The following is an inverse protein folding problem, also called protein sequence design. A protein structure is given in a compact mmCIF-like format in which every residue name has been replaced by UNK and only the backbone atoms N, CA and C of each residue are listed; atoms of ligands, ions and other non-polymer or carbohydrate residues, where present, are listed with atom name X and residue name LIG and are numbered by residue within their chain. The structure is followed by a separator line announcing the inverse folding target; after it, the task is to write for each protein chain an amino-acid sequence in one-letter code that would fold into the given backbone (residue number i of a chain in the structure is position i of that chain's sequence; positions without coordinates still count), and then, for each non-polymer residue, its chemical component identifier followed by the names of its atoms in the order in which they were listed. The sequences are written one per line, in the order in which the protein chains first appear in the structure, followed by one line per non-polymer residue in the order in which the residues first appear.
data_IF_274573880416
#
_entry.id   IF_274573880416
#
_cell.length_a   1.000
_cell.length_b   1.000
_cell.length_c   1.000
_cell.angle_alpha   90.00
_cell.angle_beta   90.00
_cell.angle_gamma   90.00
#
_symmetry.space_group_name_H-M   'P 1'
#
loop_
_entity.id
_entity.type
_entity.pdbx_description
1 polymer ?
#
# COMPACT_ATOMS: atom_id res chain seq x y z
N UNK A 1 -6.71 47.76 -12.54
CA UNK A 1 -8.11 46.82 -11.95
C UNK A 1 -8.20 45.27 -12.87
N UNK A 2 -8.22 45.81 -14.27
CA UNK A 2 -8.56 44.55 -15.15
C UNK A 2 -7.13 43.54 -15.44
N UNK A 3 -6.15 43.38 -15.06
CA UNK A 3 -5.04 42.02 -14.64
C UNK A 3 -5.18 41.16 -13.29
N UNK A 4 -5.64 42.12 -12.63
CA UNK A 4 -5.88 41.46 -11.66
C UNK A 4 -7.08 40.41 -11.60
N UNK A 5 -8.27 41.13 -12.00
CA UNK A 5 -9.32 40.14 -12.05
C UNK A 5 -9.66 39.16 -13.18
N UNK A 6 -8.68 38.89 -14.27
CA UNK A 6 -7.78 38.57 -14.99
C UNK A 6 -7.16 36.77 -14.37
N UNK A 7 -6.34 37.44 -13.12
CA UNK A 7 -5.66 36.12 -12.70
C UNK A 7 -6.67 35.65 -11.58
N UNK A 8 -7.72 35.86 -11.21
CA UNK A 8 -8.28 35.58 -10.26
C UNK A 8 -9.28 34.45 -10.95
N UNK A 9 -9.82 34.99 -12.28
CA UNK A 9 -10.61 34.07 -13.09
C UNK A 9 -10.16 32.33 -13.47
N UNK A 10 -8.53 33.15 -14.32
CA UNK A 10 -7.94 31.85 -14.46
C UNK A 10 -7.48 30.76 -13.52
N UNK A 11 -7.35 31.55 -12.13
CA UNK A 11 -7.23 30.64 -11.01
C UNK A 11 -8.68 29.65 -10.34
N UNK A 12 -9.91 30.37 -10.49
CA UNK A 12 -11.37 30.20 -10.60
C UNK A 12 -11.50 29.26 -11.77
N UNK A 13 -11.23 28.96 -12.78
CA UNK A 13 -10.86 28.25 -13.68
C UNK A 13 -10.77 27.01 -13.86
N UNK A 14 -9.11 27.09 -13.57
CA UNK A 14 -8.27 25.88 -13.16
C UNK A 14 -8.42 25.27 -12.17
N UNK A 15 -9.19 25.75 -10.93
CA UNK A 15 -9.87 25.09 -9.66
C UNK A 15 -10.93 24.21 -9.98
N UNK A 16 -12.03 24.94 -10.82
CA UNK A 16 -13.14 24.30 -11.17
C UNK A 16 -12.87 23.19 -12.19
N UNK A 17 -12.05 23.05 -13.04
CA UNK A 17 -11.43 22.37 -14.27
C UNK A 17 -11.04 21.21 -13.35
N UNK A 18 -10.34 21.40 -11.94
CA UNK A 18 -9.67 19.98 -11.32
C UNK A 18 -10.67 19.58 -10.76
N UNK A 19 -11.66 20.02 -10.02
CA UNK A 19 -12.75 19.67 -9.99
C UNK A 19 -13.87 18.89 -10.65
N UNK A 20 -13.57 19.24 -11.56
CA UNK A 20 -14.65 18.36 -12.85
C UNK A 20 -14.09 17.33 -13.41
N UNK A 21 -12.64 17.31 -13.20
CA UNK A 21 -12.20 15.92 -13.58
C UNK A 21 -12.11 14.84 -12.09
N UNK A 22 -12.23 15.21 -11.31
CA UNK A 22 -12.64 14.33 -10.16
C UNK A 22 -13.33 13.32 -9.87
N UNK A 23 -13.94 12.63 -10.48
CA UNK A 23 -15.02 11.83 -10.50
C UNK A 23 -14.64 10.74 -9.60
N UNK A 24 -15.54 10.35 -8.79
CA UNK A 24 -15.31 8.96 -7.55
C UNK A 24 -14.19 8.14 -8.36
N UNK A 25 -13.15 7.67 -8.19
CA UNK A 25 -12.44 6.81 -8.43
C UNK A 25 -13.08 5.20 -7.58
N UNK A 26 -14.34 4.43 -8.14
CA UNK A 26 -14.42 3.38 -7.60
C UNK A 26 -12.75 2.05 -7.04
N UNK A 27 -12.12 3.00 -6.27
CA UNK A 27 -11.34 1.81 -5.44
C UNK A 27 -12.05 1.05 -4.53
N UNK A 28 -11.73 -0.27 -4.69
CA UNK A 28 -11.25 -1.34 -3.81
C UNK A 28 -11.00 -1.13 -2.90
N UNK A 29 -11.62 -1.37 -1.71
CA UNK A 29 -10.61 -1.39 -0.41
C UNK A 29 -9.77 -2.39 -0.62
N UNK A 30 -8.71 -2.37 -1.54
CA UNK A 30 -7.65 -3.03 -1.42
C UNK A 30 -6.50 -3.55 -0.46
N UNK A 31 -5.31 -4.25 -0.45
CA UNK A 31 -4.85 -4.06 0.82
C UNK A 31 -3.84 -3.27 0.72
N UNK A 32 -3.33 -2.41 -0.55
CA UNK A 32 -2.28 -1.09 -0.70
C UNK A 32 -2.52 -0.31 0.76
N UNK A 33 -1.90 0.17 1.16
CA UNK A 33 -2.01 1.66 2.18
C UNK A 33 -2.27 3.05 1.12
N UNK A 34 -3.23 3.37 1.62
CA UNK A 34 -3.53 5.05 1.32
C UNK A 34 -2.68 5.48 1.15
N UNK A 35 -1.10 5.31 1.07
CA UNK A 35 -0.16 6.17 1.61
C UNK A 35 0.76 5.89 2.23
N UNK A 36 2.52 6.15 2.52
CA UNK A 36 3.21 5.95 3.70
C UNK A 36 4.05 7.17 4.08
N UNK A 37 3.41 7.02 5.46
CA UNK A 37 4.18 8.12 6.26
C UNK A 37 3.12 8.50 6.88
N UNK A 38 2.98 9.49 7.90
CA UNK A 38 1.64 10.45 8.02
C UNK A 38 1.39 11.81 6.88
N UNK A 39 2.53 12.45 6.58
CA UNK A 39 2.17 13.43 5.52
C UNK A 39 1.74 13.10 4.39
N UNK A 40 2.66 11.50 3.52
CA UNK A 40 1.11 11.73 2.43
C UNK A 40 0.13 10.49 2.83
N UNK A 41 -0.63 10.19 4.02
CA UNK A 41 -1.78 9.55 4.53
C UNK A 41 -2.52 11.06 4.46
N UNK A 42 -2.14 12.24 4.97
CA UNK A 42 -2.85 13.08 5.39
C UNK A 42 -3.53 14.05 4.27
N UNK A 43 -2.28 13.64 2.88
CA UNK A 43 -2.79 14.38 1.92
C UNK A 43 -3.28 13.12 1.14
N UNK A 44 -4.30 12.24 1.54
CA UNK A 44 -5.02 11.22 0.74
C UNK A 44 -3.74 9.99 -0.24
N UNK A 45 -2.95 10.10 0.52
CA UNK A 45 -2.28 8.96 -1.01
C UNK A 45 -1.06 10.18 -1.54
N UNK A 46 -1.06 11.10 -1.80
CA UNK A 46 -0.54 12.21 -2.57
C UNK A 46 0.81 11.99 -2.07
N UNK A 47 1.81 11.96 -2.92
CA UNK A 47 3.30 12.20 -2.74
C UNK A 47 4.03 11.50 -3.58
N UNK A 48 3.51 11.80 -5.30
CA UNK A 48 4.40 11.69 -6.56
C UNK A 48 5.16 12.90 -7.01
N UNK A 49 5.13 13.49 -6.57
CA UNK A 49 5.52 14.89 -7.00
C UNK A 49 6.46 15.79 -5.74
N UNK A 50 5.45 15.28 -4.06
CA UNK A 50 5.72 16.24 -3.18
C UNK A 50 6.45 15.65 -2.50
N UNK A 51 7.45 16.03 -1.83
CA UNK A 51 8.54 15.01 -0.55
C UNK A 51 7.59 15.51 0.28
N UNK A 52 7.61 14.02 0.92
CA UNK A 52 6.84 13.38 1.99
C UNK A 52 7.65 12.97 3.73
N UNK A 53 9.00 13.47 3.09
CA UNK A 53 10.35 12.54 3.79
C UNK A 53 10.54 11.51 3.74
N UNK A 54 11.11 10.65 4.94
CA UNK A 54 12.00 9.17 4.19
C UNK A 54 10.58 8.47 3.68
N UNK A 55 9.44 8.01 4.08
CA UNK A 55 8.93 7.04 3.50
C UNK A 55 8.47 8.02 2.26
N UNK A 56 7.98 9.12 1.96
CA UNK A 56 7.99 9.39 0.04
C UNK A 56 8.40 8.77 -0.47
N UNK A 57 9.64 8.34 -0.60
CA UNK A 57 10.52 7.15 -1.13
C UNK A 57 9.95 6.22 -1.94
N UNK A 58 8.93 5.85 -0.61
CA UNK A 58 8.24 4.65 -1.19
C UNK A 58 7.20 4.50 -2.43
N UNK A 59 6.81 6.45 -2.44
CA UNK A 59 5.61 6.00 -3.85
C UNK A 59 6.60 6.99 -5.02
N UNK A 60 7.63 7.85 -4.30
CA UNK A 60 7.92 8.21 -6.11
C UNK A 60 10.28 8.22 -5.01
N UNK A 61 10.96 7.49 -6.01
CA UNK A 61 12.36 7.56 -4.89
C UNK A 61 13.24 8.45 -5.60
N UNK A 62 13.05 9.50 -6.88
CA UNK A 62 13.47 10.22 -7.07
C UNK A 62 13.41 11.85 -5.88
N UNK A 63 12.50 11.35 -5.09
CA UNK A 63 12.19 12.49 -3.96
C UNK A 63 13.14 12.66 -2.57
N UNK A 64 14.33 11.10 -2.99
CA UNK A 64 15.51 11.40 -1.93
C UNK A 64 15.93 12.21 -1.75
N UNK A 65 16.68 12.88 -3.29
CA UNK A 65 17.31 14.20 -2.92
C UNK A 65 16.94 15.41 -2.24
N UNK A 66 15.49 15.57 -2.19
CA UNK A 66 15.11 16.42 -1.28
C UNK A 66 14.56 16.57 0.16
N UNK A 67 14.77 15.16 0.31
CA UNK A 67 14.57 15.16 1.42
C UNK A 67 15.71 15.39 2.60
N UNK A 68 16.68 14.99 2.11
CA UNK A 68 18.26 15.58 2.79
C UNK A 68 18.50 14.44 3.78
N UNK A 69 19.46 14.87 5.00
CA UNK A 69 19.75 14.01 5.88
C UNK A 69 18.85 13.58 6.95
N UNK A 70 17.83 12.57 6.86
CA UNK A 70 16.86 12.40 7.91
C UNK A 70 16.59 11.42 8.16
N UNK A 71 16.33 11.20 9.13
CA UNK A 71 15.92 9.56 9.84
C UNK A 71 14.41 10.44 10.13
N UNK A 72 13.24 8.95 9.96
CA UNK A 72 12.05 8.90 11.10
C UNK A 72 11.64 7.21 11.25
N UNK A 73 10.82 7.59 12.22
CA UNK A 73 9.68 6.14 12.33
C UNK A 73 8.46 6.52 12.11
N UNK A 74 7.29 5.50 12.41
CA UNK A 74 5.89 5.77 12.72
C UNK A 74 5.57 4.22 12.96
N UNK A 75 4.30 4.62 13.70
CA UNK A 75 3.50 3.51 13.43
C UNK A 75 2.19 3.65 13.10
N UNK A 76 1.62 2.95 11.93
CA UNK A 76 0.11 3.46 11.92
C UNK A 76 -0.51 2.19 12.37
N UNK A 77 -1.92 3.10 12.81
CA UNK A 77 -2.66 2.15 13.39
C UNK A 77 -3.89 1.83 12.41
N UNK A 78 -4.38 0.90 11.82
CA UNK A 78 -5.27 0.55 11.17
C UNK A 78 -6.40 -0.11 11.68
N UNK A 79 -7.99 0.53 11.40
CA UNK A 79 -8.90 -0.31 12.66
C UNK A 79 -10.01 -0.67 11.52
N UNK A 80 -9.77 -1.97 11.06
CA UNK A 80 -11.12 -1.80 10.07
C UNK A 80 -12.49 -2.51 10.51
N UNK A 81 -13.60 -1.72 10.55
CA UNK A 81 -14.64 -2.73 11.08
C UNK A 81 -15.13 -4.46 9.51
N UNK A 82 -15.20 -4.92 9.96
CA UNK A 82 -15.00 -5.91 8.69
C UNK A 82 -17.06 -6.88 9.09
N UNK A 83 -17.49 -6.89 8.88
CA UNK A 83 -18.85 -7.93 8.71
C UNK A 83 -19.08 -8.54 7.41
N UNK A 84 -19.72 -9.96 7.59
CA UNK A 84 -20.37 -10.04 6.25
C UNK A 84 -21.95 -10.67 6.95
N UNK A 85 -22.76 -10.00 5.99
CA UNK A 85 -24.11 -10.75 6.75
C UNK A 85 -24.69 -11.69 5.62
N UNK A 86 -25.26 -12.40 5.89
CA UNK A 86 -25.90 -13.90 4.94
C UNK A 86 -27.44 -14.24 5.49
N UNK A 87 -27.89 -13.78 4.13
CA UNK A 87 -29.43 -13.70 3.99
C UNK A 87 -29.75 -15.35 4.06
N UNK A 88 -31.34 -15.68 5.15
CA UNK A 88 -31.76 -17.48 4.92
C UNK A 88 -31.80 -17.48 3.36
N UNK A 89 -31.77 -18.92 3.23
CA UNK A 89 -32.11 -19.47 2.11
C UNK A 89 -31.51 -20.05 1.29
N UNK A 90 -29.87 -19.62 1.41
CA UNK A 90 -29.21 -20.35 0.82
C UNK A 90 -28.26 -21.35 1.62
N UNK A 91 -27.20 -21.72 0.81
CA UNK A 91 -26.34 -22.95 1.53
C UNK A 91 -25.18 -22.92 2.66
N UNK A 92 -25.17 -21.08 2.41
CA UNK A 92 -24.44 -21.04 3.62
C UNK A 92 -25.57 -20.67 5.18
N UNK A 93 -24.38 -20.69 6.26
CA UNK A 93 -25.03 -20.35 7.28
C UNK A 93 -25.58 -18.91 7.74
N UNK A 94 -26.84 -18.66 7.80
CA UNK A 94 -27.59 -17.03 7.73
C UNK A 94 -27.27 -16.32 9.15
N UNK A 95 -26.88 -15.53 8.64
CA UNK A 95 -26.92 -14.42 10.34
C UNK A 95 -25.24 -13.39 9.44
N UNK A 96 -25.67 -12.18 10.88
CA UNK A 96 -24.44 -11.00 10.45
C UNK A 96 -23.03 -12.14 11.34
N UNK A 97 -21.92 -11.96 10.72
CA UNK A 97 -20.78 -12.54 11.20
C UNK A 97 -19.89 -11.28 11.32
N UNK A 98 -19.05 -11.01 12.39
CA UNK A 98 -18.09 -10.11 12.44
C UNK A 98 -16.52 -10.14 12.78
N UNK A 99 -15.73 -10.23 12.24
CA UNK A 99 -14.31 -10.35 12.34
C UNK A 99 -13.97 -10.27 13.90
N UNK A 100 -12.92 -10.75 14.50
CA UNK A 100 -12.51 -10.42 15.66
C UNK A 100 -11.39 -9.61 15.44
N UNK A 101 -10.86 -9.49 14.79
CA UNK A 101 -9.44 -8.48 14.23
C UNK A 101 -9.48 -7.51 13.78
N UNK A 102 -9.40 -6.24 14.56
CA UNK A 102 -10.48 -5.24 14.17
C UNK A 102 -9.35 -4.11 14.37
N UNK A 103 -8.12 -4.34 15.13
CA UNK A 103 -6.70 -2.96 15.00
C UNK A 103 -5.68 -3.89 14.82
N UNK A 104 -4.91 -3.16 13.73
CA UNK A 104 -3.41 -3.35 13.35
C UNK A 104 -2.35 -2.19 13.68
N UNK A 105 -1.28 -2.62 14.39
CA UNK A 105 0.14 -1.71 13.98
C UNK A 105 0.88 -2.20 13.40
N UNK A 106 1.36 -0.75 12.20
CA UNK A 106 2.24 -1.63 11.32
C UNK A 106 3.29 -0.77 11.83
N UNK A 107 4.58 -1.00 12.33
CA UNK A 107 5.55 -0.10 12.53
C UNK A 107 6.39 0.15 11.03
N UNK A 108 6.88 1.43 10.91
CA UNK A 108 7.48 1.87 9.41
C UNK A 108 8.55 2.83 9.93
N UNK A 109 9.76 3.07 8.68
CA UNK A 109 10.86 3.94 8.86
C UNK A 109 11.72 3.49 8.23
N UNK A 110 13.04 4.75 8.37
CA UNK A 110 14.14 4.68 7.70
C UNK A 110 14.96 5.84 7.81
N UNK A 111 16.14 5.72 7.32
CA UNK A 111 17.11 7.10 6.95
C UNK A 111 17.44 7.21 5.60
N UNK A 112 17.44 8.19 4.85
CA UNK A 112 17.86 8.78 3.88
C UNK A 112 19.54 9.93 4.13
N UNK A 113 20.44 9.81 3.48
CA UNK A 113 21.36 10.48 3.28
C UNK A 113 21.56 11.55 2.12
N UNK A 114 22.07 12.26 2.33
CA UNK A 114 23.05 12.90 1.33
C UNK A 114 24.33 12.38 0.53
N UNK A 115 24.91 11.51 -0.62
CA UNK A 115 26.15 11.60 -0.65
C UNK A 115 26.53 12.46 -1.29
N UNK A 116 25.90 13.37 -1.89
CA UNK A 116 26.67 15.10 -2.32
C UNK A 116 25.42 15.67 -2.64
N UNK A 117 26.08 16.84 -3.31
CA UNK A 117 24.73 18.02 -3.96
C UNK A 117 23.94 17.48 -4.48
N UNK A 118 23.95 16.63 -5.56
CA UNK A 118 23.03 15.95 -6.44
C UNK A 118 22.51 14.55 -6.24
N UNK A 119 23.09 13.65 -4.82
CA UNK A 119 22.55 12.48 -4.67
C UNK A 119 22.37 12.46 -3.30
N UNK A 120 21.48 11.12 -3.56
CA UNK A 120 20.98 10.38 -2.12
C UNK A 120 20.84 9.14 -2.20
N UNK A 121 21.17 8.29 -0.66
CA UNK A 121 21.24 7.30 -0.63
C UNK A 121 19.94 7.03 0.81
N UNK A 122 19.03 5.99 0.63
CA UNK A 122 17.96 5.91 1.43
C UNK A 122 17.89 4.33 2.01
N UNK A 123 17.64 4.02 2.96
CA UNK A 123 17.00 3.17 3.56
C UNK A 123 15.74 2.96 4.52
N UNK A 124 15.02 2.16 3.68
CA UNK A 124 13.60 2.36 4.59
C UNK A 124 12.50 0.91 4.61
N UNK A 125 11.96 0.83 5.91
CA UNK A 125 10.83 -0.46 5.85
C UNK A 125 9.57 0.62 6.13
N UNK A 126 8.57 -0.03 5.05
CA UNK A 126 7.12 0.09 5.05
C UNK A 126 6.58 -1.17 4.76
N UNK A 127 4.96 -1.30 5.24
CA UNK A 127 4.26 -2.30 5.27
C UNK A 127 2.96 -1.80 4.40
N UNK A 128 2.17 -3.06 3.84
CA UNK A 128 1.11 -3.05 3.64
C UNK A 128 -0.19 -3.41 4.47
N UNK A 129 -0.88 -3.26 5.36
CA UNK A 129 -1.61 -3.45 6.60
C UNK A 129 -2.48 -4.55 6.39
N UNK A 130 -2.81 -5.58 7.33
CA UNK A 130 -3.08 -5.93 8.68
C UNK A 130 -4.94 -6.56 7.43
N UNK A 131 -4.97 -7.27 6.25
CA UNK A 131 -5.80 -7.96 5.92
C UNK A 131 -6.41 -9.34 6.96
N UNK A 132 -6.51 -9.02 7.43
CA UNK A 132 -6.72 -10.27 8.53
C UNK A 132 -8.36 -9.99 9.12
N UNK A 133 -8.49 -11.42 8.49
CA UNK A 133 -10.14 -11.25 8.75
C UNK A 133 -9.97 -12.52 9.42
N UNK A 134 -10.93 -12.63 10.81
CA UNK A 134 -11.08 -14.05 11.58
C UNK A 134 -12.58 -13.68 12.13
N UNK A 135 -13.46 -14.65 11.78
CA UNK A 135 -14.59 -15.01 12.32
C UNK A 135 -14.77 -16.10 13.30
N UNK A 136 -15.13 -16.12 14.13
CA UNK A 136 -15.44 -17.50 14.97
C UNK A 136 -16.49 -18.41 14.89
N UNK A 137 -17.39 -17.80 13.94
CA UNK A 137 -18.08 -18.57 13.10
C UNK A 137 -17.87 -19.10 11.63
N UNK A 138 -17.88 -19.95 11.14
CA UNK A 138 -17.11 -20.72 9.58
C UNK A 138 -18.79 -20.55 8.95
N UNK A 139 -19.14 -19.54 7.99
CA UNK A 139 -20.33 -19.50 7.51
C UNK A 139 -20.43 -20.37 6.28
N UNK A 140 -19.74 -20.68 6.31
CA UNK A 140 -19.31 -22.08 4.62
C UNK A 140 -19.12 -23.59 5.19
N UNK A 141 -19.90 -23.40 6.68
CA UNK A 141 -20.16 -24.85 7.44
C UNK A 141 -21.46 -25.54 6.38
N UNK A 142 -22.87 -24.76 6.31
CA UNK A 142 -23.17 -25.20 5.50
C UNK A 142 -23.46 -25.97 4.05
N UNK A 143 -22.00 -25.81 3.45
CA UNK A 143 -21.76 -26.25 2.62
C UNK A 143 -21.34 -28.13 2.62
N UNK A 144 -20.97 -27.86 4.45
CA UNK A 144 -21.20 -29.35 4.59
C UNK A 144 -19.38 -29.67 4.96
N UNK A 145 -18.70 -28.73 4.84
CA UNK A 145 -17.46 -28.73 5.64
C UNK A 145 -16.67 -27.37 5.97
N UNK A 146 -16.59 -27.17 7.45
CA UNK A 146 -15.74 -25.79 7.73
C UNK A 146 -15.24 -25.73 9.05
N UNK A 147 -14.06 -25.62 10.08
CA UNK A 147 -13.80 -25.81 10.92
C UNK A 147 -13.75 -23.85 11.39
N UNK A 148 -14.62 -23.43 12.66
CA UNK A 148 -14.19 -22.27 13.20
C UNK A 148 -12.31 -22.34 13.81
N UNK A 149 -11.60 -21.44 13.61
CA UNK A 149 -12.11 -19.94 13.00
C UNK A 149 -12.17 -20.18 11.76
N UNK A 150 -12.69 -19.27 10.90
CA UNK A 150 -12.61 -18.80 9.63
C UNK A 150 -11.93 -17.58 9.01
N UNK A 151 -11.00 -17.67 8.24
CA UNK A 151 -10.35 -16.49 7.82
C UNK A 151 -8.86 -16.29 7.57
N UNK A 152 -8.30 -15.54 6.90
CA UNK A 152 -7.20 -15.49 6.06
C UNK A 152 -6.60 -14.72 6.72
N UNK A 153 -5.02 -14.57 7.31
CA UNK A 153 -4.00 -13.40 7.11
C UNK A 153 -3.64 -13.50 6.07
N UNK A 154 -2.80 -12.02 5.92
CA UNK A 154 -1.81 -12.25 4.46
C UNK A 154 -1.07 -11.06 5.46
N UNK A 155 0.46 -10.73 5.29
CA UNK A 155 1.26 -9.37 6.29
C UNK A 155 1.98 -8.97 4.79
N UNK A 156 2.44 -8.01 4.83
CA UNK A 156 3.60 -8.05 3.84
C UNK A 156 4.45 -6.46 4.37
N UNK A 157 5.91 -6.63 4.47
CA UNK A 157 6.68 -5.86 4.75
C UNK A 157 7.90 -5.82 3.55
N UNK A 158 8.09 -4.55 3.45
CA UNK A 158 8.94 -4.10 2.33
C UNK A 158 10.36 -3.16 2.72
N UNK A 159 11.60 -3.88 2.36
CA UNK A 159 12.33 -3.11 2.83
C UNK A 159 13.20 -2.51 1.53
N UNK A 160 13.54 -1.62 1.48
CA UNK A 160 13.98 -0.30 0.02
C UNK A 160 15.16 -0.05 0.85
N UNK A 161 16.14 0.07 -0.34
CA UNK A 161 17.44 1.08 -0.81
C UNK A 161 16.80 1.63 -1.68
N UNK A 162 17.25 2.58 -1.46
CA UNK A 162 16.70 4.01 -2.74
C UNK A 162 17.89 5.02 -2.60
N UNK A 163 18.16 4.79 -4.40
CA UNK A 163 19.06 5.96 -4.75
C UNK A 163 18.58 7.28 -5.72
N UNK A 164 19.02 8.21 -5.03
CA UNK A 164 18.61 9.08 -6.17
C UNK A 164 19.43 9.91 -6.70
N UNK A 165 19.35 10.50 -8.34
CA UNK A 165 20.28 12.17 -8.52
C UNK A 165 19.59 12.84 -9.59
N UNK A 166 19.75 14.23 -9.49
CA UNK A 166 20.02 14.83 -10.05
C UNK A 166 20.48 14.92 -11.09
N UNK A 167 20.13 14.81 -12.18
CA UNK A 167 20.66 14.62 -13.54
C UNK A 167 20.74 16.21 -14.30
N UNK A 168 19.98 17.06 -13.83
CA UNK A 168 20.13 18.44 -14.09
C UNK A 168 19.90 18.93 -13.29
N UNK A 169 19.09 20.42 -13.22
CA UNK A 169 18.73 21.46 -12.26
C UNK A 169 17.64 21.35 -12.51
N UNK A 170 16.79 20.52 -12.99
CA UNK A 170 15.48 20.33 -13.40
C UNK A 170 15.07 19.02 -13.27
N UNK A 171 15.59 17.90 -13.85
CA UNK A 171 15.37 16.50 -13.68
C UNK A 171 15.80 15.89 -12.70
N UNK A 172 15.22 14.76 -11.79
CA UNK A 172 16.29 14.05 -10.79
C UNK A 172 15.27 12.52 -11.06
N UNK A 173 16.53 11.86 -11.42
CA UNK A 173 15.50 10.40 -11.44
C UNK A 173 16.29 9.31 -10.32
N UNK A 174 15.13 8.93 -9.79
CA UNK A 174 15.67 7.39 -8.81
C UNK A 174 14.81 6.06 -8.86
N UNK A 175 16.30 5.18 -8.24
CA UNK A 175 16.08 3.80 -8.15
C UNK A 175 16.07 3.54 -6.73
N UNK A 176 15.04 1.92 -6.56
CA UNK A 176 14.99 1.58 -5.33
C UNK A 176 14.02 0.18 -5.91
N UNK A 177 15.37 -0.45 -5.67
CA UNK A 177 14.84 -2.52 -5.15
C UNK A 177 14.50 -2.78 -3.64
N UNK A 178 13.26 -3.61 -4.10
CA UNK A 178 13.11 -3.52 -3.05
C UNK A 178 12.95 -5.27 -2.90
N UNK A 179 13.20 -5.50 -1.41
CA UNK A 179 12.95 -6.60 -0.74
C UNK A 179 11.56 -6.80 0.15
N UNK A 180 10.63 -7.67 -0.26
CA UNK A 180 9.23 -7.98 -0.31
C UNK A 180 9.39 -9.38 0.80
N UNK A 181 8.82 -9.58 2.06
CA UNK A 181 8.53 -10.12 2.95
C UNK A 181 6.89 -10.28 3.21
N UNK A 182 6.61 -11.44 2.91
CA UNK A 182 4.65 -11.61 2.80
C UNK A 182 4.60 -13.12 4.05
N UNK A 183 3.63 -12.89 4.48
CA UNK A 183 3.29 -14.17 5.93
C UNK A 183 1.94 -14.38 5.23
N UNK A 184 1.46 -15.48 5.11
CA UNK A 184 0.14 -16.11 4.73
C UNK A 184 -0.34 -16.88 5.48
N UNK A 185 -1.55 -16.68 5.92
CA UNK A 185 -2.24 -17.91 6.74
C UNK A 185 -3.88 -17.84 5.98
N UNK A 186 -4.25 -19.29 5.90
CA UNK A 186 -5.44 -19.63 5.75
C UNK A 186 -6.54 -20.38 7.01
N UNK A 187 -7.74 -20.13 7.20
CA UNK A 187 -8.56 -21.25 8.09
C UNK A 187 -9.88 -21.50 7.71
N UNK A 188 -10.40 -22.62 8.13
CA UNK A 188 -11.60 -22.83 7.97
C UNK A 188 -12.41 -23.16 6.53
N UNK A 189 -11.38 -23.04 5.44
CA UNK A 189 -11.74 -23.41 4.07
C UNK A 189 -11.94 -24.60 3.37
N UNK A 190 -12.31 -25.64 3.90
CA UNK A 190 -12.22 -26.90 3.74
C UNK A 190 -13.52 -27.17 3.39
N UNK A 191 -14.27 -26.28 3.17
CA UNK A 191 -15.72 -26.80 1.86
C UNK A 191 -15.48 -26.83 0.37
N UNK A 192 -14.08 -25.69 0.19
CA UNK A 192 -13.09 -26.12 -1.39
C UNK A 192 -12.11 -26.78 -1.81
N UNK A 193 -12.23 -27.70 -0.74
CA UNK A 193 -10.83 -28.67 -0.73
C UNK A 193 -11.24 -29.86 -2.17
N UNK A 194 -12.39 -29.96 -2.50
CA UNK A 194 -12.75 -30.94 -3.84
C UNK A 194 -13.06 -29.51 -4.64
N UNK A 195 -12.66 -28.38 -5.32
CA UNK A 195 -12.20 -27.47 -6.00
C UNK A 195 -10.82 -27.30 -6.02
N UNK A 196 -9.70 -27.47 -5.15
CA UNK A 196 -8.50 -27.70 -5.20
C UNK A 196 -7.47 -28.29 -6.04
N UNK A 197 -6.75 -27.94 -6.60
CA UNK A 197 -5.57 -29.03 -7.11
C UNK A 197 -5.30 -29.39 -6.01
N UNK A 198 -4.41 -28.86 -4.92
CA UNK A 198 -3.92 -29.25 -3.76
C UNK A 198 -4.84 -29.87 -2.18
N UNK A 199 -6.33 -31.24 -1.96
CA UNK A 199 -7.22 -31.22 -1.37
C UNK A 199 -6.87 -30.77 0.26
N UNK A 200 -5.46 -31.18 0.32
CA UNK A 200 -4.99 -31.15 1.95
C UNK A 200 -4.34 -30.05 2.69
N UNK A 201 -4.12 -29.01 1.86
CA UNK A 201 -3.46 -28.02 1.96
C UNK A 201 -4.22 -26.33 1.23
N UNK A 202 -5.86 -26.16 1.38
CA UNK A 202 -6.28 -25.45 1.49
C UNK A 202 -6.26 -24.91 2.23
N UNK A 203 -6.26 -25.22 3.66
CA UNK A 203 -6.08 -24.46 5.15
C UNK A 203 -5.85 -24.87 5.82
N UNK A 204 -5.96 -24.39 7.21
CA UNK A 204 -5.19 -24.64 8.48
C UNK A 204 -3.64 -25.22 8.58
N UNK A 205 -2.89 -24.79 7.44
CA UNK A 205 -1.97 -24.93 7.83
C UNK A 205 -0.98 -24.45 8.46
N UNK A 206 -1.04 -23.25 9.24
CA UNK A 206 -0.61 -22.60 9.92
C UNK A 206 -0.05 -21.11 8.72
N UNK A 207 0.88 -20.58 9.83
CA UNK A 207 1.48 -19.33 8.55
C UNK A 207 2.58 -19.93 7.59
N UNK A 208 2.42 -19.56 6.74
CA UNK A 208 3.72 -19.50 5.42
C UNK A 208 4.05 -18.47 5.20
N UNK A 209 5.68 -18.36 4.73
CA UNK A 209 6.47 -16.67 4.03
C UNK A 209 6.45 -17.41 3.20
N UNK A 210 6.53 -16.20 2.28
CA UNK A 210 7.13 -16.10 0.77
C UNK A 210 8.00 -14.98 1.13
N UNK A 211 9.01 -14.71 -0.62
CA UNK A 211 9.83 -13.50 -0.21
C UNK A 211 10.03 -12.74 -1.67
N UNK A 212 10.41 -11.73 -2.13
CA UNK A 212 9.97 -11.61 -3.64
C UNK A 212 10.84 -10.03 -3.57
N UNK A 213 11.30 -10.38 -4.84
CA UNK A 213 12.42 -8.89 -5.72
C UNK A 213 11.22 -7.78 -6.27
N UNK A 214 11.29 -6.38 -6.40
CA UNK A 214 11.50 -5.54 -7.15
C UNK A 214 12.21 -4.31 -7.21
N UNK A 215 11.33 -3.81 -7.96
CA UNK A 215 12.30 -2.52 -8.34
C UNK A 215 11.17 -1.19 -8.44
N UNK A 216 11.27 -0.18 -7.87
CA UNK A 216 10.56 1.08 -8.15
C UNK A 216 11.23 2.03 -8.14
N UNK A 217 11.28 2.84 -9.82
CA UNK A 217 11.58 3.55 -11.00
C UNK A 217 10.91 5.03 -10.41
N UNK A 218 11.47 6.14 -10.14
CA UNK A 218 10.93 7.65 -10.11
C UNK A 218 11.91 8.57 -10.82
N UNK A 219 10.83 9.80 -11.27
CA UNK A 219 11.11 10.52 -12.10
C UNK A 219 10.62 11.87 -11.37
N UNK A 220 11.40 13.13 -10.97
CA UNK A 220 10.96 14.55 -10.78
C UNK A 220 11.40 15.38 -11.93
N UNK A 221 10.36 16.22 -12.24
CA UNK A 221 10.65 17.48 -13.32
C UNK A 221 10.08 18.62 -12.98
N UNK A 222 11.16 19.26 -12.21
CA UNK A 222 11.00 21.07 -11.27
C UNK A 222 10.76 22.08 -12.69
N UNK A 223 9.43 22.36 -13.47
CA UNK A 223 9.14 23.33 -14.41
C UNK A 223 9.75 24.36 -13.82
N UNK A 224 9.24 24.67 -12.95
CA UNK A 224 9.57 26.06 -12.37
C UNK A 224 9.63 26.22 -11.11
N UNK A 225 10.00 27.10 -10.13
CA UNK A 225 9.93 27.27 -8.65
C UNK A 225 8.41 26.79 -7.78
N UNK A 226 7.28 26.88 -8.78
CA UNK A 226 6.05 26.74 -7.96
C UNK A 226 4.92 25.43 -8.79
N UNK A 227 6.20 24.68 -9.74
CA UNK A 227 5.27 23.29 -10.58
C UNK A 227 6.42 22.25 -10.76
N UNK A 228 5.81 21.22 -9.99
CA UNK A 228 6.89 20.20 -9.98
C UNK A 228 6.06 19.16 -10.48
N UNK A 229 6.36 18.10 -11.76
CA UNK A 229 6.00 17.27 -11.72
C UNK A 229 6.58 15.89 -11.56
N UNK A 230 5.67 14.28 -11.62
CA UNK A 230 6.36 13.64 -10.50
C UNK A 230 5.67 12.49 -11.33
N UNK A 231 6.28 11.27 -12.02
CA UNK A 231 6.19 9.92 -12.67
C UNK A 231 7.25 8.67 -11.51
N UNK A 232 6.38 8.10 -10.98
CA UNK A 232 6.87 6.27 -10.50
C UNK A 232 6.42 5.61 -11.48
N UNK A 233 7.12 4.30 -11.29
CA UNK A 233 6.62 3.33 -12.18
C UNK A 233 6.88 1.67 -11.10
N UNK A 234 6.66 1.19 -10.76
CA UNK A 234 6.91 -0.08 -9.48
C UNK A 234 6.56 -1.29 -10.69
N UNK A 235 7.31 -2.22 -10.78
CA UNK A 235 7.13 -3.44 -11.30
C UNK A 235 6.29 -4.53 -10.72
N UNK A 236 5.74 -5.37 -10.85
CA UNK A 236 5.57 -6.77 -10.41
C UNK A 236 6.78 -6.92 -9.32
N UNK A 237 6.04 -7.29 -8.20
CA UNK A 237 7.12 -7.71 -6.94
C UNK A 237 7.19 -9.59 -7.08
N UNK A 238 7.95 -9.78 -8.10
CA UNK A 238 8.51 -11.63 -8.20
C UNK A 238 8.05 -12.28 -6.56
N UNK A 239 7.17 -13.04 -6.20
CA UNK A 239 7.82 -13.63 -4.83
C UNK A 239 7.45 -14.83 -5.58
N UNK A 240 8.23 -15.64 -4.65
CA UNK A 240 8.34 -17.03 -4.36
C UNK A 240 7.15 -17.77 -4.23
N UNK A 241 6.51 -18.89 -4.12
CA UNK A 241 5.82 -19.42 -4.00
C UNK A 241 5.43 -20.03 -2.21
N UNK A 242 4.30 -19.95 -1.79
CA UNK A 242 4.00 -20.82 -0.55
C UNK A 242 4.53 -22.17 -0.80
N UNK A 243 4.89 -22.75 0.38
CA UNK A 243 5.44 -23.99 0.25
C UNK A 243 4.39 -24.86 1.07
N UNK A 244 3.40 -24.20 1.95
CA UNK A 244 2.13 -24.93 2.63
C UNK A 244 0.68 -24.20 1.85
N UNK A 245 0.94 -23.98 1.53
CA UNK A 245 -0.95 -23.43 0.82
C UNK A 245 -0.46 -22.98 -1.02
#
# INVERSE_FOLDING_TARGET
MIKQRFGLMAKVCALMSAAVLASPATATNGYFANGYGGQSKSMAGAGVAVTTGVLGMAQNPATGVKVGNQAGFCLTTFAPNREVEIAPGGPLTPGTHKSQNDVFFIPCGGANWKLDDRSSLGAFVFGNGGMNTEFDTNFFAGLGAGSAPLGVNLEQAFITLNYARKVNDRLTLGISPILAVQRFKAQGLQAFSGLSISPGEVTNRGHDWSTGFGVNLGLLYEANPQWTFGAAYRNEIQMSKFSRY
#
